data_IF_895419094262
#
_entry.id   IF_895419094262
#
_cell.length_a   1.000
_cell.length_b   1.000
_cell.length_c   1.000
_cell.angle_alpha   90.00
_cell.angle_beta   90.00
_cell.angle_gamma   90.00
#
_symmetry.space_group_name_H-M   'P 1'
#
loop_
_entity.id
_entity.type
_entity.pdbx_description
1 polymer ?
#
# COMPACT_ATOMS: atom_id res chain seq x y z
N UNK A 1 -20.40 -8.34 3.47
CA UNK A 1 -20.88 -8.52 4.83
C UNK A 1 -20.08 -8.58 5.85
N UNK A 2 -18.88 -9.18 5.64
CA UNK A 2 -17.80 -9.03 6.72
C UNK A 2 -17.74 -7.72 7.32
N UNK A 3 -17.43 -7.33 5.96
CA UNK A 3 -16.81 -5.22 6.10
C UNK A 3 -18.04 -4.98 7.46
N UNK A 4 -19.38 -4.98 7.19
CA UNK A 4 -20.24 -4.09 8.14
C UNK A 4 -20.47 -4.69 9.11
N UNK A 5 -20.47 -5.91 9.01
CA UNK A 5 -21.15 -6.84 10.57
C UNK A 5 -19.58 -7.41 11.41
N UNK A 6 -18.43 -7.67 10.78
CA UNK A 6 -17.08 -8.27 11.05
C UNK A 6 -17.35 -9.69 10.83
N UNK A 7 -16.20 -10.44 10.61
CA UNK A 7 -15.87 -11.66 10.46
C UNK A 7 -16.57 -12.95 11.10
N UNK A 8 -16.77 -12.54 12.65
CA UNK A 8 -17.14 -13.57 13.59
C UNK A 8 -18.79 -13.62 13.25
N UNK A 9 -19.46 -12.83 13.26
CA UNK A 9 -20.86 -12.44 13.19
C UNK A 9 -21.70 -13.57 12.54
N UNK A 10 -23.13 -14.18 12.83
CA UNK A 10 -24.00 -14.69 12.23
C UNK A 10 -24.20 -14.25 10.64
N UNK A 11 -24.60 -12.93 10.23
CA UNK A 11 -23.92 -12.48 9.22
C UNK A 11 -23.46 -13.25 7.98
N UNK A 12 -22.06 -13.38 8.46
CA UNK A 12 -20.66 -13.58 8.15
C UNK A 12 -20.89 -15.34 7.74
N UNK A 13 -21.52 -16.00 8.66
CA UNK A 13 -21.88 -17.27 8.70
C UNK A 13 -22.66 -18.07 7.65
N UNK A 14 -23.91 -16.78 7.53
CA UNK A 14 -25.01 -16.94 7.08
C UNK A 14 -24.75 -17.31 5.34
N UNK A 15 -23.61 -15.74 5.19
CA UNK A 15 -23.16 -15.77 3.67
C UNK A 15 -22.21 -17.23 2.96
N UNK A 16 -21.53 -17.53 4.24
CA UNK A 16 -20.52 -18.84 4.41
C UNK A 16 -21.69 -20.30 3.95
N UNK A 17 -22.93 -20.52 4.38
CA UNK A 17 -23.76 -21.39 4.58
C UNK A 17 -24.79 -21.21 2.69
N UNK A 18 -24.57 -20.22 2.56
CA UNK A 18 -25.08 -19.79 0.61
C UNK A 18 -23.32 -20.29 0.03
N UNK A 19 -22.56 -19.99 0.76
CA UNK A 19 -21.24 -20.07 -0.46
C UNK A 19 -20.79 -21.70 -0.68
N UNK A 20 -21.24 -22.18 0.47
CA UNK A 20 -21.09 -23.53 0.68
C UNK A 20 -22.20 -24.93 -0.30
N UNK A 21 -23.71 -24.19 0.01
CA UNK A 21 -24.61 -24.57 -0.83
C UNK A 21 -24.05 -24.28 -2.55
N UNK A 22 -23.54 -23.24 -2.84
CA UNK A 22 -23.35 -23.18 -4.17
C UNK A 22 -22.03 -23.95 -4.98
N UNK A 23 -21.08 -24.00 -3.90
CA UNK A 23 -19.68 -24.70 -4.12
C UNK A 23 -20.33 -26.63 -4.06
N UNK A 24 -21.31 -26.51 -3.36
CA UNK A 24 -21.74 -27.91 -3.43
C UNK A 24 -22.67 -28.50 -4.44
N UNK A 25 -23.45 -27.67 -5.02
CA UNK A 25 -24.23 -27.04 -6.72
C UNK A 25 -23.50 -27.57 -7.79
N UNK A 26 -22.03 -26.81 -7.90
CA UNK A 26 -21.39 -26.78 -8.79
C UNK A 26 -20.27 -28.29 -8.68
N UNK A 27 -20.03 -28.56 -7.33
CA UNK A 27 -19.32 -29.57 -7.82
C UNK A 27 -20.45 -31.19 -7.92
N UNK A 28 -21.67 -30.63 -7.76
CA UNK A 28 -22.60 -31.85 -7.83
C UNK A 28 -22.84 -32.19 -9.54
N UNK A 29 -23.08 -31.16 -10.19
CA UNK A 29 -23.02 -30.99 -11.93
C UNK A 29 -21.89 -31.77 -12.21
N UNK A 30 -20.43 -31.08 -12.11
CA UNK A 30 -19.65 -31.75 -12.13
C UNK A 30 -18.93 -32.99 -12.04
N UNK A 31 -19.47 -33.58 -11.43
CA UNK A 31 -19.63 -34.68 -10.51
C UNK A 31 -20.69 -35.79 -11.61
N UNK A 32 -21.77 -35.36 -12.27
CA UNK A 32 -22.79 -35.82 -12.95
C UNK A 32 -22.18 -35.52 -14.62
N UNK A 33 -21.55 -34.72 -15.18
CA UNK A 33 -21.06 -34.47 -16.43
C UNK A 33 -20.09 -35.12 -16.68
N UNK A 34 -20.47 -36.34 -17.92
CA UNK A 34 -19.65 -37.11 -18.38
C UNK A 34 -18.45 -36.99 -19.83
N UNK A 35 -19.07 -35.55 -20.09
CA UNK A 35 -18.60 -35.05 -21.71
C UNK A 35 -16.97 -34.62 -21.23
N UNK A 36 -16.60 -34.55 -20.31
CA UNK A 36 -15.24 -34.12 -19.82
C UNK A 36 -15.18 -34.11 -18.49
N UNK A 37 -14.08 -34.62 -17.95
CA UNK A 37 -13.46 -34.51 -16.57
C UNK A 37 -13.21 -32.58 -15.90
N UNK A 38 -13.15 -32.81 -14.71
CA UNK A 38 -12.92 -31.06 -14.55
C UNK A 38 -12.29 -31.44 -13.24
N UNK A 39 -11.03 -30.78 -12.78
CA UNK A 39 -10.87 -30.22 -11.20
C UNK A 39 -11.46 -29.08 -10.68
N UNK A 40 -11.86 -29.49 -9.55
CA UNK A 40 -12.51 -28.08 -8.78
C UNK A 40 -11.96 -27.81 -7.78
N UNK A 41 -11.07 -26.75 -7.97
CA UNK A 41 -10.20 -25.40 -7.27
C UNK A 41 -11.26 -24.46 -6.63
N UNK A 42 -11.04 -24.17 -5.10
CA UNK A 42 -11.75 -23.24 -4.80
C UNK A 42 -10.51 -21.99 -3.84
N UNK A 43 -10.29 -20.99 -3.99
CA UNK A 43 -9.84 -20.39 -3.71
C UNK A 43 -10.31 -18.89 -3.04
N UNK A 44 -9.72 -18.58 -1.69
CA UNK A 44 -9.61 -16.61 -1.72
C UNK A 44 -8.61 -16.08 -2.55
N UNK A 45 -8.72 -14.74 -2.53
CA UNK A 45 -7.46 -13.82 -3.28
C UNK A 45 -7.16 -13.96 -1.50
N UNK A 46 -7.62 -13.03 -0.48
CA UNK A 46 -7.30 -12.83 0.85
C UNK A 46 -7.67 -13.68 1.93
N UNK A 47 -7.47 -13.31 3.13
CA UNK A 47 -8.08 -13.67 4.27
C UNK A 47 -8.81 -12.53 4.92
N UNK A 48 -9.45 -11.83 6.44
CA UNK A 48 -9.82 -11.20 6.30
C UNK A 48 -10.02 -10.84 8.18
N UNK A 49 -9.61 -9.60 8.44
CA UNK A 49 -9.03 -9.61 9.99
C UNK A 49 -10.33 -8.56 10.69
N UNK A 50 -10.66 -8.59 11.89
CA UNK A 50 -11.40 -8.02 12.53
C UNK A 50 -10.76 -6.77 12.42
N UNK A 51 -10.85 -5.74 12.31
CA UNK A 51 -11.14 -3.95 12.55
C UNK A 51 -11.97 -3.24 13.10
N UNK A 52 -10.70 -1.86 13.65
CA UNK A 52 -11.49 -0.77 14.19
C UNK A 52 -11.85 0.64 13.45
N UNK A 53 -13.03 0.84 12.73
CA UNK A 53 -12.60 2.48 12.42
C UNK A 53 -12.23 3.13 13.40
N UNK A 54 -11.15 4.12 12.33
CA UNK A 54 -10.18 5.23 12.55
C UNK A 54 -10.80 6.39 13.32
N UNK A 55 -12.19 6.80 12.68
CA UNK A 55 -13.08 7.85 13.27
C UNK A 55 -13.38 7.40 14.98
N UNK A 56 -13.18 6.06 15.31
CA UNK A 56 -13.90 5.91 16.70
C UNK A 56 -12.37 5.80 17.94
N UNK A 57 -11.06 5.45 16.93
CA UNK A 57 -9.73 5.78 17.33
C UNK A 57 -9.28 7.72 17.86
N UNK A 58 -9.76 8.41 16.24
CA UNK A 58 -9.57 9.43 16.31
C UNK A 58 -10.67 10.26 16.18
N UNK A 59 -10.61 11.42 16.27
CA UNK A 59 -11.63 12.36 15.92
C UNK A 59 -11.37 12.89 14.65
N UNK A 60 -12.34 12.29 13.68
CA UNK A 60 -12.77 12.58 12.35
C UNK A 60 -12.23 11.32 11.70
N UNK A 61 -11.79 11.80 10.04
CA UNK A 61 -11.08 11.15 9.33
C UNK A 61 -9.69 11.03 8.54
N UNK A 62 -8.90 10.15 8.52
CA UNK A 62 -7.59 10.61 8.15
C UNK A 62 -7.24 11.67 7.48
N UNK A 63 -8.46 12.61 6.31
CA UNK A 63 -8.02 13.71 5.82
C UNK A 63 -8.40 15.05 6.87
N UNK A 64 -9.33 14.93 7.68
CA UNK A 64 -9.56 15.53 8.90
C UNK A 64 -8.01 15.81 9.47
N UNK A 65 -7.42 14.62 10.23
CA UNK A 65 -6.32 14.99 10.56
C UNK A 65 -4.83 15.34 10.10
N UNK A 66 -4.97 15.31 8.61
CA UNK A 66 -4.24 15.79 7.54
C UNK A 66 -4.38 17.23 7.33
N UNK A 67 -5.99 17.74 7.28
CA UNK A 67 -6.28 19.39 7.19
C UNK A 67 -5.59 20.09 8.37
N UNK A 68 -5.90 19.03 9.74
CA UNK A 68 -5.62 20.34 10.88
C UNK A 68 -4.05 20.71 11.14
N UNK A 69 -3.33 19.47 10.58
CA UNK A 69 -1.62 20.19 10.19
C UNK A 69 -1.26 21.15 8.96
N UNK A 70 -2.24 21.08 8.25
CA UNK A 70 -1.93 21.99 7.18
C UNK A 70 -2.35 23.52 7.85
N UNK A 71 -3.22 23.58 8.53
CA UNK A 71 -3.52 25.02 8.58
C UNK A 71 -4.08 26.09 7.23
N UNK A 72 -4.55 26.97 7.22
CA UNK A 72 -4.92 27.96 6.85
C UNK A 72 -4.05 28.18 5.73
N UNK A 73 -3.75 28.67 4.52
CA UNK A 73 -2.78 29.06 3.80
C UNK A 73 -2.07 30.32 4.89
N UNK A 74 -1.06 30.37 5.67
CA UNK A 74 -0.51 31.03 6.24
C UNK A 74 -0.15 32.05 4.80
N UNK A 75 -0.87 33.29 4.81
CA UNK A 75 -0.65 34.12 4.06
C UNK A 75 0.79 34.54 4.09
N UNK A 76 2.12 33.59 3.26
CA UNK A 76 3.40 34.00 2.84
C UNK A 76 3.20 34.99 1.61
N UNK A 77 2.22 35.64 1.20
CA UNK A 77 1.08 35.74 -0.07
C UNK A 77 1.43 37.71 0.38
N UNK A 78 2.17 37.84 1.42
CA UNK A 78 2.04 39.42 1.64
C UNK A 78 4.01 39.86 1.03
N UNK A 79 4.94 38.87 1.48
CA UNK A 79 6.25 38.87 1.10
C UNK A 79 6.68 37.99 -0.15
N UNK A 80 7.31 38.70 -1.48
CA UNK A 80 7.30 37.72 -2.40
C UNK A 80 6.25 38.32 -3.92
N UNK A 81 5.86 38.92 -3.70
CA UNK A 81 5.64 39.49 -5.49
C UNK A 81 6.64 39.93 -6.09
N UNK A 82 7.59 39.41 -6.27
CA UNK A 82 8.82 39.55 -7.22
C UNK A 82 9.20 37.97 -7.97
N UNK A 83 9.46 37.73 -8.95
CA UNK A 83 10.02 36.36 -9.85
C UNK A 83 11.36 36.65 -9.03
N UNK A 84 11.25 35.75 -8.14
CA UNK A 84 12.77 35.39 -7.28
C UNK A 84 13.12 34.41 -9.00
N UNK A 85 14.37 34.61 -8.95
CA UNK A 85 15.28 33.72 -9.41
C UNK A 85 15.48 32.53 -9.15
N UNK A 86 15.05 31.08 -9.76
CA UNK A 86 15.94 29.53 -9.65
C UNK A 86 17.04 29.70 -8.07
N UNK A 87 17.53 30.84 -8.59
CA UNK A 87 18.97 30.33 -7.60
C UNK A 87 18.54 30.98 -6.33
N UNK A 88 17.77 31.73 -5.65
CA UNK A 88 17.67 32.56 -4.51
C UNK A 88 16.55 31.87 -3.61
N UNK A 89 15.47 31.60 -4.97
CA UNK A 89 14.55 30.05 -4.32
C UNK A 89 15.12 29.18 -3.73
N UNK A 90 16.36 28.63 -4.37
CA UNK A 90 17.03 27.46 -3.92
C UNK A 90 17.85 27.30 -2.38
N UNK A 91 18.39 28.64 -2.51
CA UNK A 91 19.11 29.22 -1.03
C UNK A 91 17.74 29.33 0.04
N UNK A 92 16.72 29.63 -0.04
CA UNK A 92 15.83 30.05 0.46
C UNK A 92 15.54 28.97 1.26
N UNK A 93 14.92 27.69 0.18
CA UNK A 93 14.77 26.41 0.96
C UNK A 93 15.95 25.48 1.51
N UNK A 94 17.30 25.85 1.11
CA UNK A 94 17.81 25.63 2.19
C UNK A 94 18.65 25.96 3.57
N UNK A 95 18.36 27.57 3.55
CA UNK A 95 18.00 27.87 4.99
C UNK A 95 16.98 27.63 5.88
N UNK A 96 16.12 27.35 4.84
CA UNK A 96 14.62 26.95 5.96
C UNK A 96 14.59 25.66 5.84
N UNK A 97 15.56 24.37 5.28
CA UNK A 97 16.14 23.07 5.97
C UNK A 97 17.10 23.22 7.16
N UNK A 98 17.39 24.35 7.25
CA UNK A 98 17.93 24.01 8.22
C UNK A 98 17.39 24.33 10.05
N UNK A 99 16.48 25.41 9.40
CA UNK A 99 15.19 25.87 10.30
C UNK A 99 14.29 25.34 10.56
N UNK A 100 13.96 24.20 9.83
CA UNK A 100 13.46 22.72 9.90
C UNK A 100 13.79 21.61 10.38
N UNK A 101 15.11 21.30 10.08
CA UNK A 101 15.64 20.04 11.45
C UNK A 101 15.68 20.63 12.75
N UNK A 102 15.71 22.10 13.28
CA UNK A 102 15.92 22.37 14.78
C UNK A 102 14.12 22.10 14.95
N UNK A 103 12.97 22.05 13.92
CA UNK A 103 11.51 22.05 14.44
C UNK A 103 11.83 20.20 14.68
N UNK A 104 12.23 19.81 13.30
CA UNK A 104 11.71 18.25 13.03
C UNK A 104 12.37 17.25 14.47
N UNK A 105 11.68 16.19 14.83
CA UNK A 105 11.72 15.26 15.59
C UNK A 105 12.77 14.88 15.44
N UNK A 106 13.96 14.50 16.67
CA UNK A 106 15.07 13.94 17.05
C UNK A 106 15.27 12.58 15.67
N UNK A 107 14.37 11.62 15.62
CA UNK A 107 14.22 10.87 14.82
C UNK A 107 13.96 11.20 13.11
N UNK A 108 13.65 12.32 12.49
CA UNK A 108 13.44 12.62 11.20
C UNK A 108 14.64 13.81 11.51
N UNK A 109 15.29 14.14 12.12
CA UNK A 109 16.62 15.03 11.88
C UNK A 109 17.53 14.00 11.20
N UNK A 110 17.21 12.64 11.53
CA UNK A 110 18.43 11.47 11.57
C UNK A 110 18.43 11.25 10.03
N UNK A 111 16.74 11.44 9.28
CA UNK A 111 16.41 11.42 8.10
C UNK A 111 16.35 12.22 7.18
N UNK A 112 17.21 13.12 7.82
CA UNK A 112 16.95 15.01 7.38
C UNK A 112 18.30 15.32 6.76
N UNK A 113 19.15 14.75 7.17
CA UNK A 113 20.94 14.57 6.89
C UNK A 113 21.10 13.96 5.06
N UNK A 114 20.03 13.01 4.71
CA UNK A 114 19.88 13.17 3.47
C UNK A 114 18.84 13.78 2.82
N UNK A 115 17.66 14.49 3.32
CA UNK A 115 17.31 15.17 2.47
C UNK A 115 18.37 16.26 2.08
N UNK A 116 18.65 16.68 2.97
CA UNK A 116 19.79 18.31 3.09
C UNK A 116 20.46 17.37 1.86
N UNK A 117 20.95 16.34 1.38
CA UNK A 117 21.71 16.15 0.16
C UNK A 117 20.79 15.83 -1.36
N UNK A 118 19.51 15.45 -0.81
CA UNK A 118 18.56 15.05 -1.89
C UNK A 118 17.93 16.61 -2.44
N UNK A 119 17.51 17.44 -1.13
CA UNK A 119 17.27 19.09 -1.62
C UNK A 119 18.74 19.62 -2.57
N UNK A 120 20.27 20.02 -2.31
CA UNK A 120 21.42 19.91 -2.83
C UNK A 120 21.85 19.31 -4.14
N UNK A 121 21.15 18.06 -4.38
CA UNK A 121 21.36 17.65 -5.45
C UNK A 121 20.26 17.74 -6.17
N UNK A 122 18.98 17.49 -6.15
CA UNK A 122 17.69 18.38 -7.06
C UNK A 122 17.72 19.80 -7.39
N UNK A 123 17.88 20.95 -6.52
CA UNK A 123 18.33 22.20 -6.70
C UNK A 123 19.46 22.48 -7.77
N UNK A 124 20.37 21.45 -8.09
CA UNK A 124 21.91 21.78 -8.76
C UNK A 124 21.06 21.18 -10.87
N UNK A 125 19.73 20.40 -10.76
CA UNK A 125 19.07 20.44 -11.60
C UNK A 125 18.66 21.33 -12.40
N UNK A 126 18.95 22.16 -13.51
CA UNK A 126 17.77 22.53 -14.27
C UNK A 126 16.14 21.40 -14.42
N UNK A 127 15.71 22.36 -13.97
CA UNK A 127 13.77 22.26 -13.82
C UNK A 127 13.44 21.66 -12.22
N UNK A 128 14.46 22.16 -11.77
CA UNK A 128 14.08 21.38 -9.94
C UNK A 128 13.07 21.69 -9.21
N UNK A 129 12.51 23.06 -9.62
CA UNK A 129 11.33 23.49 -8.74
C UNK A 129 9.73 23.97 -9.58
N UNK A 130 9.44 23.27 -9.81
CA UNK A 130 8.02 22.91 -10.39
C UNK A 130 7.08 22.67 -9.33
N UNK A 131 7.17 23.21 -8.07
CA UNK A 131 6.45 23.36 -6.96
C UNK A 131 5.16 24.20 -7.45
N UNK A 132 3.97 24.07 -7.54
CA UNK A 132 2.77 25.06 -7.53
C UNK A 132 1.96 25.06 -6.29
N UNK A 133 3.03 25.61 -5.16
CA UNK A 133 2.67 26.44 -4.25
C UNK A 133 0.98 26.60 -3.57
N UNK A 134 0.08 26.98 -5.01
CA UNK A 134 -0.95 27.72 -4.40
C UNK A 134 -1.73 26.58 -4.56
N UNK A 135 -1.56 25.11 -4.87
CA UNK A 135 -1.95 23.88 -4.45
C UNK A 135 -1.57 22.69 -3.52
N UNK A 136 -0.95 23.96 -2.36
CA UNK A 136 -0.30 23.16 -1.52
C UNK A 136 -1.83 22.41 -0.39
N UNK A 137 -2.60 23.04 -0.75
CA UNK A 137 -3.83 22.88 0.16
C UNK A 137 -4.61 21.29 -0.66
N UNK A 138 -4.03 21.06 -1.97
CA UNK A 138 -4.84 20.30 -2.42
C UNK A 138 -4.32 18.87 -2.55
N UNK A 139 -4.64 17.72 -1.29
CA UNK A 139 -4.36 16.92 -1.01
C UNK A 139 -5.45 15.69 -1.10
N UNK A 140 -5.21 14.73 -1.86
CA UNK A 140 -5.58 13.63 -2.12
C UNK A 140 -5.78 12.73 -0.92
N UNK A 141 -6.84 11.92 -0.53
CA UNK A 141 -6.37 10.89 0.59
C UNK A 141 -7.49 9.27 -0.23
N UNK A 142 -6.17 8.51 -0.39
CA UNK A 142 -7.10 7.16 -1.12
C UNK A 142 -7.30 5.79 -0.14
N UNK A 143 -8.33 6.17 0.81
CA UNK A 143 -8.12 4.91 2.02
C UNK A 143 -8.83 3.40 1.39
N UNK A 144 -8.07 2.51 1.61
CA UNK A 144 -8.06 1.39 1.40
C UNK A 144 -8.34 -0.24 2.32
N UNK A 145 -9.59 0.08 3.36
CA UNK A 145 -9.39 -0.48 4.12
C UNK A 145 -8.20 0.21 5.31
N UNK A 146 -7.33 -0.59 6.27
CA UNK A 146 -6.41 -0.45 7.03
C UNK A 146 -5.17 0.46 5.97
N UNK A 147 -4.79 0.47 5.15
CA UNK A 147 -3.89 1.73 4.25
C UNK A 147 -4.84 2.29 3.36
N UNK A 148 -3.58 3.68 3.39
CA UNK A 148 -4.04 4.77 3.04
C UNK A 148 -2.96 5.69 2.08
N UNK A 149 -2.89 5.92 0.71
CA UNK A 149 -2.19 6.84 0.18
C UNK A 149 -2.48 7.96 0.16
N UNK A 150 -1.82 9.21 0.39
CA UNK A 150 -1.56 10.47 0.07
C UNK A 150 -0.81 10.46 -0.80
N UNK A 151 -1.65 11.60 -1.51
CA UNK A 151 -1.23 12.02 -2.72
C UNK A 151 -1.11 13.71 -2.46
N UNK A 152 0.27 14.77 -3.25
CA UNK A 152 -0.12 15.85 -2.63
C UNK A 152 0.03 16.65 -3.69
N UNK A 153 -0.84 17.47 -4.94
CA UNK A 153 -0.37 17.38 -5.89
C UNK A 153 -0.51 19.21 -6.43
N UNK A 154 0.94 19.36 -5.84
CA UNK A 154 2.24 20.43 -5.67
C UNK A 154 2.88 19.90 -6.49
N UNK A 155 3.24 18.99 -7.29
CA UNK A 155 3.90 18.85 -8.66
C UNK A 155 3.07 17.66 -9.21
N UNK A 156 3.20 17.52 -10.55
CA UNK A 156 2.99 16.55 -11.48
C UNK A 156 3.95 15.37 -11.75
N UNK A 157 4.65 14.73 -10.61
CA UNK A 157 5.18 13.78 -10.67
C UNK A 157 4.74 13.22 -8.70
N UNK A 158 5.68 11.91 -8.46
CA UNK A 158 5.83 11.87 -6.85
C UNK A 158 6.84 12.71 -6.26
N UNK A 159 6.67 13.08 -5.50
CA UNK A 159 7.27 13.64 -3.95
C UNK A 159 8.20 12.42 -3.19
N UNK A 160 9.16 12.98 -2.82
CA UNK A 160 10.34 11.40 -2.35
C UNK A 160 9.68 12.22 -0.57
N UNK A 161 9.95 11.78 -0.24
CA UNK A 161 9.32 12.11 1.89
C UNK A 161 10.26 13.23 1.67
N UNK A 162 11.77 13.20 1.92
CA UNK A 162 12.24 14.79 2.09
C UNK A 162 11.75 15.72 1.31
N UNK A 163 10.98 15.88 0.28
CA UNK A 163 10.08 16.75 -0.04
C UNK A 163 8.59 17.11 0.66
N UNK A 164 7.96 15.75 1.29
CA UNK A 164 7.37 15.99 1.84
C UNK A 164 7.15 16.74 3.41
N UNK A 165 8.69 16.48 3.99
CA UNK A 165 9.21 16.62 5.03
C UNK A 165 9.40 18.60 4.86
N UNK A 166 9.85 18.91 3.73
CA UNK A 166 10.01 20.48 3.52
C UNK A 166 8.45 21.29 3.31
N UNK A 167 7.89 20.63 1.95
CA UNK A 167 6.65 21.55 2.29
C UNK A 167 5.41 20.97 3.24
N UNK A 168 6.05 20.10 4.04
CA UNK A 168 4.85 19.86 5.04
C UNK A 168 5.47 19.53 6.29
N UNK A 169 6.25 20.37 6.82
CA UNK A 169 7.03 20.16 8.17
C UNK A 169 6.39 19.46 9.60
N UNK A 170 5.17 19.38 9.81
CA UNK A 170 4.51 18.58 10.53
C UNK A 170 4.15 17.80 10.63
N UNK A 171 3.15 17.30 9.22
CA UNK A 171 2.47 16.42 9.11
C UNK A 171 3.03 14.83 8.78
N UNK A 172 4.48 14.35 8.82
CA UNK A 172 4.78 13.32 9.04
C UNK A 172 4.52 12.92 10.70
N UNK A 173 5.12 13.82 11.29
CA UNK A 173 5.61 14.04 12.93
C UNK A 173 3.55 13.64 13.57
N UNK A 174 3.08 14.78 13.13
CA UNK A 174 1.75 14.93 13.45
C UNK A 174 0.79 12.73 13.27
N UNK A 175 1.22 12.57 12.40
CA UNK A 175 0.60 11.61 11.72
C UNK A 175 1.07 10.28 12.72
N UNK A 176 2.31 10.07 12.62
CA UNK A 176 2.49 9.26 13.61
C UNK A 176 2.95 9.24 15.06
N UNK A 177 2.00 10.89 15.66
CA UNK A 177 1.59 10.63 17.01
C UNK A 177 -0.03 10.69 16.62
N UNK A 178 -0.48 10.46 15.82
CA UNK A 178 -2.34 10.23 15.78
C UNK A 178 -2.46 9.23 16.36
N UNK A 179 -3.01 8.56 17.35
CA UNK A 179 -3.82 7.39 17.74
C UNK A 179 -4.25 6.72 16.61
N UNK A 180 -3.85 5.48 16.40
CA UNK A 180 -4.41 4.81 15.43
C UNK A 180 -3.91 4.09 13.97
N UNK A 181 -2.94 5.38 14.04
CA UNK A 181 -1.91 4.96 13.08
C UNK A 181 -0.65 3.88 13.18
N UNK A 182 -0.09 3.28 12.46
CA UNK A 182 0.72 2.49 12.69
C UNK A 182 1.98 2.44 11.96
N UNK A 183 2.12 3.19 10.80
CA UNK A 183 2.96 3.21 10.13
C UNK A 183 2.96 4.17 8.98
N UNK A 184 3.95 4.71 8.82
CA UNK A 184 4.07 5.73 7.43
C UNK A 184 5.00 5.76 6.93
N UNK A 185 5.16 5.34 5.44
CA UNK A 185 6.02 4.95 4.62
C UNK A 185 6.08 5.77 3.38
N UNK A 186 7.76 6.38 3.14
CA UNK A 186 7.40 7.69 1.87
C UNK A 186 8.99 6.82 0.98
N UNK A 187 8.69 7.27 0.19
CA UNK A 187 9.66 6.99 -1.26
C UNK A 187 11.09 7.80 -1.05
N UNK A 188 12.23 7.51 -0.87
CA UNK A 188 13.49 8.11 -1.06
C UNK A 188 14.41 7.53 -2.17
N UNK A 189 14.03 8.51 -3.58
CA UNK A 189 14.57 7.39 -4.45
C UNK A 189 14.05 6.15 -4.97
N UNK A 190 15.05 5.37 -5.22
CA UNK A 190 15.14 4.27 -5.31
C UNK A 190 14.91 2.84 -3.87
N UNK A 191 14.78 3.91 -2.69
CA UNK A 191 14.58 3.23 -1.44
C UNK A 191 13.40 3.74 -0.97
N UNK A 192 12.63 2.58 0.11
CA UNK A 192 11.54 3.25 1.31
C UNK A 192 12.13 3.21 2.21
N UNK A 193 11.16 4.32 3.04
CA UNK A 193 11.83 4.94 4.30
C UNK A 193 9.85 4.54 5.02
N UNK A 194 10.42 3.75 6.23
CA UNK A 194 9.39 3.05 7.00
C UNK A 194 9.21 3.73 8.53
N UNK A 195 8.61 4.57 8.70
CA UNK A 195 8.58 5.53 9.90
C UNK A 195 7.53 4.62 11.12
N UNK A 196 7.55 4.36 12.65
CA UNK A 196 6.26 3.68 13.06
C UNK A 196 6.14 4.83 14.41
N UNK A 197 5.05 5.20 15.03
CA UNK A 197 5.00 6.02 16.12
C UNK A 197 6.72 5.18 16.83
N UNK A 198 6.90 6.66 17.80
CA UNK A 198 8.22 5.93 18.86
C UNK A 198 9.53 6.37 17.80
N UNK A 199 10.29 5.59 18.10
CA UNK A 199 11.70 5.63 17.60
C UNK A 199 11.88 4.97 16.81
N UNK A 200 11.11 4.06 15.88
CA UNK A 200 11.09 2.78 14.69
C UNK A 200 11.82 3.31 13.13
N UNK A 201 12.51 3.56 12.77
CA UNK A 201 13.23 3.54 11.33
C UNK A 201 13.51 2.53 10.67
N UNK A 202 12.89 2.04 9.47
CA UNK A 202 13.59 1.28 9.26
C UNK A 202 14.20 1.86 6.72
N UNK A 203 15.43 1.81 6.56
CA UNK A 203 15.59 2.10 5.45
C UNK A 203 15.53 0.91 4.82
N UNK A 204 15.06 0.86 3.47
CA UNK A 204 15.08 -0.52 2.77
C UNK A 204 15.72 0.11 1.35
N UNK A 205 16.46 -0.31 0.53
CA UNK A 205 16.91 -0.10 -0.85
C UNK A 205 17.84 -1.44 -1.30
N UNK A 206 18.78 -0.89 -2.43
CA UNK A 206 19.56 -2.24 -3.17
C UNK A 206 20.94 -2.34 -2.96
N UNK A 207 21.00 -1.69 -1.94
CA UNK A 207 22.10 -1.96 -0.88
C UNK A 207 21.96 -2.85 0.37
N UNK A 208 20.80 -2.92 0.56
CA UNK A 208 20.24 -3.30 1.72
C UNK A 208 19.57 -2.74 2.45
N UNK A 209 19.67 -3.06 3.98
CA UNK A 209 18.21 -2.18 4.65
C UNK A 209 19.19 -1.56 5.87
N UNK A 210 18.53 -0.26 6.64
CA UNK A 210 19.08 0.00 7.99
C UNK A 210 18.16 0.36 8.47
N UNK A 211 18.00 -0.57 10.50
CA UNK A 211 17.08 -0.46 11.26
C UNK A 211 18.18 0.56 12.20
N UNK A 212 17.29 2.02 12.64
CA UNK A 212 17.57 2.06 13.41
C UNK A 212 16.27 2.50 14.69
N UNK A 213 16.24 2.39 15.64
CA UNK A 213 15.39 2.17 17.09
C UNK A 213 14.82 0.76 17.07
N UNK A 214 13.21 0.77 17.40
CA UNK A 214 12.62 -0.38 17.16
C UNK A 214 12.24 -0.84 15.68
N UNK A 215 12.24 -1.87 15.60
CA UNK A 215 11.52 -2.57 14.23
C UNK A 215 9.86 -1.78 13.38
N UNK A 216 9.84 -1.13 13.02
CA UNK A 216 8.42 -0.51 12.96
C UNK A 216 7.29 -1.64 12.19
N UNK A 217 7.87 -3.17 11.81
CA UNK A 217 6.45 -3.59 11.21
C UNK A 217 6.24 -4.37 12.20
N UNK A 218 7.22 -4.53 13.58
CA UNK A 218 6.92 -5.63 14.15
C UNK A 218 5.59 -6.17 15.12
N UNK A 219 4.74 -5.72 14.92
CA UNK A 219 2.97 -5.72 15.27
C UNK A 219 2.23 -6.59 14.32
N UNK A 220 2.99 -6.70 12.67
CA UNK A 220 2.19 -6.57 11.57
C UNK A 220 2.28 -8.08 10.91
N UNK A 221 3.31 -8.95 11.79
CA UNK A 221 3.92 -10.47 11.84
C UNK A 221 4.70 -10.64 11.57
N UNK A 222 5.10 -11.80 10.09
CA UNK A 222 6.19 -12.30 9.33
C UNK A 222 7.07 -10.71 9.09
N UNK A 223 7.82 -9.94 9.75
CA UNK A 223 8.65 -8.75 9.51
C UNK A 223 8.85 -8.82 8.05
N UNK A 224 9.83 -9.96 7.75
CA UNK A 224 10.40 -10.15 6.16
C UNK A 224 9.64 -10.01 5.10
N UNK A 225 7.99 -10.57 5.33
CA UNK A 225 7.51 -10.60 4.48
C UNK A 225 6.47 -8.88 4.09
N UNK A 226 6.19 -8.71 5.64
CA UNK A 226 6.08 -7.35 5.77
C UNK A 226 6.58 -5.80 4.89
N UNK A 227 8.30 -6.53 5.18
CA UNK A 227 9.15 -5.29 4.57
C UNK A 227 9.28 -5.57 3.50
N UNK A 228 9.03 -6.31 3.06
CA UNK A 228 9.48 -7.03 0.89
C UNK A 228 8.10 -6.60 0.45
N UNK A 229 6.53 -6.51 0.84
CA UNK A 229 5.82 -6.03 0.51
C UNK A 229 5.67 -4.79 0.78
N UNK A 230 5.71 -3.93 1.56
CA UNK A 230 5.58 -2.58 1.70
C UNK A 230 6.88 -1.87 1.16
N UNK A 231 8.31 -2.73 0.86
CA UNK A 231 8.98 -1.98 -0.16
C UNK A 231 8.11 -2.05 -1.63
N UNK A 232 8.05 -3.24 -1.98
CA UNK A 232 7.39 -3.37 -3.61
C UNK A 232 6.53 -2.29 -3.86
N UNK A 233 5.38 -2.13 -2.52
CA UNK A 233 3.87 -1.33 -2.97
C UNK A 233 4.78 0.44 -3.02
N UNK A 234 5.35 0.51 -2.18
CA UNK A 234 5.91 2.08 -1.97
C UNK A 234 7.17 2.54 -3.31
N UNK A 235 7.35 0.97 -4.10
CA UNK A 235 7.80 1.58 -5.27
C UNK A 235 7.42 1.28 -6.76
N UNK A 236 5.61 1.28 -6.49
CA UNK A 236 5.28 1.43 -7.41
C UNK A 236 4.68 2.94 -8.10
N UNK A 237 5.13 2.92 -9.31
CA UNK A 237 4.97 4.33 -9.95
C UNK A 237 3.49 4.98 -9.79
N UNK A 238 2.32 4.81 -9.27
CA UNK A 238 1.36 5.15 -9.11
C UNK A 238 0.79 4.78 -7.42
N UNK A 239 1.51 4.73 -6.36
CA UNK A 239 1.90 4.59 -5.06
C UNK A 239 2.16 6.10 -4.33
N UNK A 240 1.08 6.36 -3.90
CA UNK A 240 1.39 7.91 -2.97
C UNK A 240 2.52 8.64 -2.21
N UNK A 241 2.70 9.59 -2.24
CA UNK A 241 3.99 10.06 -1.91
C UNK A 241 3.85 9.73 -0.37
N UNK A 242 3.11 9.57 0.25
CA UNK A 242 3.10 8.74 1.62
C UNK A 242 1.99 7.74 1.80
N UNK A 243 2.61 6.64 2.05
CA UNK A 243 1.47 5.16 2.37
C UNK A 243 1.36 4.96 4.07
N UNK A 244 0.55 5.40 4.64
CA UNK A 244 -0.18 5.31 5.55
C UNK A 244 -0.65 3.49 6.04
N UNK A 245 -0.14 3.18 7.22
CA UNK A 245 -1.16 1.75 7.73
C UNK A 245 -1.61 2.50 9.06
N UNK A 246 -3.21 1.47 9.42
CA UNK A 246 -3.38 1.46 10.45
C UNK A 246 -2.82 0.77 11.35
N UNK A 247 -2.97 1.19 12.85
CA UNK A 247 -2.21 0.03 13.84
C UNK A 247 -2.48 -1.08 14.18
N UNK A 248 -2.10 -2.14 14.56
CA UNK A 248 -2.41 -3.28 15.26
C UNK A 248 -2.97 -2.86 17.22
N UNK A 249 -4.42 -3.07 16.89
CA UNK A 249 -4.38 -3.11 18.71
C UNK A 249 -3.74 -4.47 19.52
N UNK A 250 -3.84 -4.32 19.78
CA UNK A 250 -3.67 -5.41 21.15
C UNK A 250 -4.49 -6.96 21.32
N UNK A 251 -5.47 -6.52 21.13
CA UNK A 251 -6.58 -7.54 20.72
C UNK A 251 -6.37 -8.12 19.41
N UNK A 252 -5.53 -7.62 18.85
CA UNK A 252 -5.18 -8.46 17.14
C UNK A 252 -6.18 -7.69 16.39
N UNK A 253 -7.11 -6.88 17.02
CA UNK A 253 -7.94 -5.88 16.03
C UNK A 253 -6.98 -5.43 15.15
N UNK A 254 -7.08 -4.65 13.82
CA UNK A 254 -6.52 -3.60 12.62
C UNK A 254 -7.13 -2.08 13.00
N UNK A 255 -6.83 -0.94 12.82
CA UNK A 255 -6.97 0.41 12.51
C UNK A 255 -7.97 0.51 11.14
N UNK A 256 -8.92 0.74 10.75
CA UNK A 256 -9.08 0.99 9.56
C UNK A 256 -9.62 2.01 8.99
N UNK A 257 -9.09 2.82 8.09
CA UNK A 257 -9.54 4.27 7.53
C UNK A 257 -11.09 4.52 7.00
N UNK A 258 -11.68 2.99 6.71
CA UNK A 258 -12.99 3.19 6.72
C UNK A 258 -13.71 2.67 7.45
N UNK A 259 -15.08 3.05 7.14
CA UNK A 259 -16.27 2.56 8.29
C UNK A 259 -16.36 1.14 8.37
N UNK A 260 -15.66 0.23 8.88
CA UNK A 260 -15.89 -1.00 8.35
C UNK A 260 -15.38 -2.11 9.49
N UNK A 261 -15.78 -2.67 9.99
CA UNK A 261 -15.67 -3.90 11.36
C UNK A 261 -14.76 -5.35 10.94
N UNK A 262 -14.67 -5.39 9.93
CA UNK A 262 -13.69 -6.27 9.03
C UNK A 262 -13.08 -5.97 7.85
N UNK A 263 -11.81 -6.13 7.25
CA UNK A 263 -10.74 -5.61 6.64
C UNK A 263 -9.61 -6.28 6.09
N UNK A 264 -9.52 -6.14 5.09
CA UNK A 264 -8.11 -6.60 4.25
C UNK A 264 -7.61 -5.03 3.51
N UNK A 265 -6.78 -5.57 2.94
CA UNK A 265 -5.70 -5.35 1.73
C UNK A 265 -4.40 -4.30 2.07
N UNK A 266 -4.07 -4.61 3.53
CA UNK A 266 -3.04 -4.55 4.26
C UNK A 266 -1.96 -5.30 5.06
N UNK A 267 -1.35 -5.31 5.52
CA UNK A 267 -0.80 -6.32 6.49
C UNK A 267 -1.09 -5.88 8.12
N UNK A 268 -0.92 -7.27 8.32
CA UNK A 268 -1.35 -7.61 9.98
C UNK A 268 -2.43 -8.63 9.72
N UNK A 269 -2.63 -8.94 11.24
CA UNK A 269 -3.80 -10.37 11.24
C UNK A 269 -3.82 -11.26 10.40
N UNK A 270 -5.14 -11.54 10.15
CA UNK A 270 -5.39 -12.80 9.66
C UNK A 270 -5.68 -12.61 8.02
N UNK A 271 -5.55 -11.10 7.62
CA UNK A 271 -6.03 -10.74 6.36
C UNK A 271 -5.34 -11.33 5.15
N UNK A 272 -3.58 -11.77 5.18
CA UNK A 272 -2.91 -12.53 4.93
C UNK A 272 -3.15 -13.62 4.35
N UNK A 273 -3.57 -14.11 5.22
CA UNK A 273 -3.97 -15.53 5.15
C UNK A 273 -5.11 -16.26 4.18
N UNK A 274 -4.80 -16.18 2.61
CA UNK A 274 -5.69 -17.15 1.97
C UNK A 274 -5.89 -18.63 1.90
N UNK A 275 -7.07 -19.17 1.08
CA UNK A 275 -6.85 -20.33 1.43
C UNK A 275 -7.25 -21.04 0.43
N UNK A 276 -7.05 -22.25 -0.38
CA UNK A 276 -7.21 -22.84 -1.20
C UNK A 276 -7.61 -24.32 -1.08
N UNK A 277 -8.92 -24.80 -1.86
CA UNK A 277 -9.76 -26.09 -1.59
C UNK A 277 -9.34 -26.75 -2.51
N UNK A 278 -9.02 -28.25 -3.00
CA UNK A 278 -8.29 -28.63 -4.29
C UNK A 278 -8.97 -30.26 -4.24
N UNK A 279 -8.89 -30.93 -5.43
CA UNK A 279 -8.99 -32.08 -4.66
C UNK A 279 -7.80 -33.30 -4.36
N UNK A 280 -7.89 -34.27 -3.84
CA UNK A 280 -6.94 -34.60 -3.32
C UNK A 280 -5.55 -35.58 -4.38
N UNK A 281 -6.51 -35.68 -5.37
CA UNK A 281 -5.38 -36.44 -6.64
C UNK A 281 -4.80 -35.40 -7.21
N UNK A 282 -4.79 -33.87 -6.70
CA UNK A 282 -4.30 -32.61 -7.25
C UNK A 282 -3.08 -32.34 -6.24
N UNK A 283 -2.16 -33.06 -6.51
CA UNK A 283 -0.75 -32.46 -5.61
C UNK A 283 -0.65 -30.93 -5.65
N UNK A 284 -0.81 -30.07 -5.10
CA UNK A 284 -0.26 -28.94 -4.40
C UNK A 284 0.72 -28.48 -3.80
N UNK A 285 1.63 -28.41 -3.27
CA UNK A 285 2.47 -27.79 -1.97
C UNK A 285 2.21 -26.45 -1.97
N UNK A 286 0.56 -26.33 -1.26
CA UNK A 286 0.22 -24.81 -0.57
C UNK A 286 1.22 -23.85 0.43
N UNK A 287 1.94 -25.00 0.74
CA UNK A 287 2.80 -24.11 2.24
C UNK A 287 4.06 -23.72 1.33
N UNK A 288 4.43 -24.05 0.25
CA UNK A 288 5.88 -23.54 -0.49
C UNK A 288 5.01 -22.73 -1.48
N UNK A 289 3.90 -22.19 -1.96
CA UNK A 289 3.72 -21.06 -2.44
C UNK A 289 3.54 -19.71 -1.66
N UNK A 290 4.49 -18.99 -2.00
CA UNK A 290 4.68 -17.57 -1.22
C UNK A 290 3.89 -16.19 -2.16
N UNK A 291 3.11 -16.48 -3.11
CA UNK A 291 2.90 -15.99 -4.13
C UNK A 291 1.41 -16.27 -4.94
N UNK A 292 0.32 -16.00 -5.65
CA UNK A 292 -0.48 -16.47 -6.18
C UNK A 292 -0.15 -16.28 -7.87
N UNK A 293 0.92 -15.85 -8.25
CA UNK A 293 1.54 -16.19 -9.55
C UNK A 293 2.12 -17.09 -9.36
N UNK A 294 2.79 -18.38 -8.39
CA UNK A 294 2.86 -19.05 -8.18
C UNK A 294 2.40 -20.65 -8.88
N UNK A 295 1.01 -19.96 -8.70
CA UNK A 295 -0.44 -21.16 -9.30
C UNK A 295 -0.29 -21.10 -10.37
N UNK A 296 0.16 -20.15 -11.55
CA UNK A 296 0.18 -19.91 -12.67
C UNK A 296 0.81 -21.47 -13.36
N UNK A 297 1.81 -21.29 -12.62
CA UNK A 297 3.31 -22.28 -12.82
C UNK A 297 2.53 -23.44 -12.69
N UNK A 298 2.32 -23.63 -11.49
CA UNK A 298 1.46 -25.00 -11.41
C UNK A 298 0.26 -25.57 -12.09
N UNK A 299 -0.71 -24.66 -12.54
CA UNK A 299 -1.47 -24.79 -13.37
C UNK A 299 -1.20 -25.42 -14.93
N UNK A 300 -0.54 -24.38 -14.81
CA UNK A 300 0.68 -24.61 -16.78
C UNK A 300 1.20 -25.99 -16.56
N UNK A 301 1.92 -26.27 -15.31
CA UNK A 301 2.54 -27.61 -15.62
C UNK A 301 1.70 -29.01 -15.69
N UNK A 302 0.61 -28.99 -14.80
CA UNK A 302 -0.34 -29.31 -14.68
C UNK A 302 -1.42 -30.28 -15.75
N UNK A 303 -1.56 -29.07 -16.66
CA UNK A 303 -2.72 -29.02 -17.52
C UNK A 303 -2.09 -28.38 -19.18
N UNK A 304 -0.95 -27.54 -19.27
CA UNK A 304 -0.60 -27.65 -20.25
C UNK A 304 0.73 -28.48 -20.88
N UNK A 305 1.34 -29.01 -19.72
CA UNK A 305 2.77 -29.72 -20.15
C UNK A 305 2.36 -30.48 -21.44
N UNK A 306 1.59 -31.47 -20.93
CA UNK A 306 0.93 -32.85 -22.63
C UNK A 306 0.43 -32.18 -23.98
N UNK A 307 0.35 -30.69 -24.21
CA UNK A 307 -0.16 -30.01 -25.57
C UNK A 307 1.38 -30.31 -26.50
N UNK A 308 2.06 -30.47 -25.73
CA UNK A 308 3.85 -30.49 -26.60
C UNK A 308 4.11 -31.39 -26.79
N UNK A 309 3.53 -32.50 -27.22
CA UNK A 309 3.70 -33.78 -27.96
C UNK A 309 3.18 -33.94 -29.49
N UNK A 310 3.28 -33.33 -30.17
CA UNK A 310 2.52 -33.69 -32.03
C UNK A 310 3.38 -32.38 -32.94
N UNK A 311 4.23 -32.89 -33.93
CA UNK A 311 4.78 -32.01 -34.48
C UNK A 311 3.39 -31.05 -35.78
N UNK A 312 2.75 -30.38 -35.51
CA UNK A 312 2.17 -30.01 -36.58
C UNK A 312 0.23 -29.43 -36.51
N UNK A 313 0.14 -28.13 -36.23
CA UNK A 313 -1.51 -27.96 -36.33
C UNK A 313 -2.04 -27.69 -34.78
N UNK A 314 -2.01 -27.14 -33.86
CA UNK A 314 -2.98 -25.70 -33.19
C UNK A 314 -2.38 -24.97 -32.41
N UNK A 315 -1.15 -23.80 -32.76
CA UNK A 315 -0.95 -22.20 -32.58
C UNK A 315 -2.19 -21.81 -33.03
N UNK A 316 -2.02 -21.82 -34.52
CA UNK A 316 -3.30 -21.03 -34.87
C UNK A 316 -4.80 -20.66 -34.27
N UNK A 317 -5.23 -21.87 -33.20
CA UNK A 317 -6.85 -21.56 -32.64
C UNK A 317 -7.06 -20.81 -31.66
N UNK A 318 -5.77 -20.38 -30.73
CA UNK A 318 -5.92 -19.40 -29.70
C UNK A 318 -5.86 -18.14 -30.50
N UNK A 319 -5.12 -17.64 -31.38
CA UNK A 319 -5.08 -16.62 -31.39
C UNK A 319 -5.84 -15.67 -32.56
N UNK A 320 -6.85 -16.89 -33.28
CA UNK A 320 -7.77 -16.60 -33.90
C UNK A 320 -9.12 -16.37 -33.58
N UNK A 321 -9.51 -16.89 -32.21
CA UNK A 321 -10.63 -16.73 -31.09
C UNK A 321 -10.59 -15.09 -30.79
N UNK A 322 -9.57 -14.23 -31.29
CA UNK A 322 -9.38 -12.81 -30.32
C UNK A 322 -9.47 -11.80 -31.34
N UNK A 323 -10.19 -11.97 -32.32
CA UNK A 323 -10.61 -11.01 -33.34
C UNK A 323 -12.07 -10.91 -34.17
N UNK A 324 -12.85 -10.49 -33.18
CA UNK A 324 -14.22 -10.12 -33.46
C UNK A 324 -14.86 -9.16 -32.27
N UNK A 325 -15.29 -7.89 -32.44
CA UNK A 325 -15.63 -7.14 -33.69
C UNK A 325 -15.66 -5.55 -32.60
N UNK A 326 -14.90 -4.94 -33.42
CA UNK A 326 -15.34 -3.08 -33.08
C UNK A 326 -16.59 -2.62 -33.83
N UNK A 327 -17.75 -2.70 -32.60
CA UNK A 327 -18.59 -2.07 -32.78
C UNK A 327 -18.57 -0.61 -32.82
N UNK A 328 -18.95 -0.14 -34.34
CA UNK A 328 -19.05 1.40 -34.27
C UNK A 328 -19.85 1.80 -33.48
#
# INVERSE_FOLDING_TARGET
>A
MAHKAGPDRSAAFEALRIIDRAIRQVNRMRVRYRRREYDLYIMSDHGNTPSVPFSWVHEGTLGDAIRAQIGEPINLVELVGAHLDSSEHARFMLDEVRGIERRLSPRLRRISASARLYVRRRLLTPGGSDYNLSRQGDIVVSANGPLAHIYFNVADRPLDLAEVLLLYPQLVDALLSTPGIGVVAGRAERRTVILAPGSGVLTIGPTGRHLDGQHPLDSFGDVAYAEAQLHRLVQFPHAGDLVVLGGMLPDGRVVTFEKQLATHGSLGGTQLQAFVARPPECPLAINTLDDPEALYTYFTARYLSDLDTGPGERLTRLCEMGTAQRFG
#
